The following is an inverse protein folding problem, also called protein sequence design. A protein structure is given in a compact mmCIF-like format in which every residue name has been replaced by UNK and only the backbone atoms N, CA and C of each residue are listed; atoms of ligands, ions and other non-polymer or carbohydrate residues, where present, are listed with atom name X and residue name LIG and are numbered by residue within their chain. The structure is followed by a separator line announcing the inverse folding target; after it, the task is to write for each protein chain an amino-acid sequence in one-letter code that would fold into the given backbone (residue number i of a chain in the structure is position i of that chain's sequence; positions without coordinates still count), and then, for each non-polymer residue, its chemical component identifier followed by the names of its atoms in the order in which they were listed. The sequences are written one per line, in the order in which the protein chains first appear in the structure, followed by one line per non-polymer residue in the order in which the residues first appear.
data_IF_614378120253
#
_entry.id   IF_614378120253
#
_cell.length_a   1.000
_cell.length_b   1.000
_cell.length_c   1.000
_cell.angle_alpha   90.00
_cell.angle_beta   90.00
_cell.angle_gamma   90.00
#
_symmetry.space_group_name_H-M   'P 1'
#
loop_
_entity.id
_entity.type
_entity.pdbx_description
1 polymer ?
#
# COMPACT_ATOMS: atom_id res chain seq x y z
N UNK A 1 24.07 -23.22 14.30
CA UNK A 1 24.69 -22.73 13.03
C UNK A 1 24.60 -21.86 12.83
N UNK A 2 25.55 -21.18 12.51
CA UNK A 2 25.39 -19.64 11.99
C UNK A 2 23.90 -19.03 11.11
N UNK A 3 23.40 -18.49 11.81
CA UNK A 3 21.95 -17.88 11.40
C UNK A 3 22.80 -16.81 10.09
N UNK A 4 21.97 -16.32 9.08
CA UNK A 4 22.43 -15.32 8.61
C UNK A 4 21.55 -14.26 9.33
N UNK A 5 20.84 -13.84 10.15
CA UNK A 5 20.36 -13.12 10.63
C UNK A 5 20.31 -12.42 12.10
N UNK A 6 19.98 -10.81 12.59
CA UNK A 6 20.61 -10.52 13.85
C UNK A 6 19.29 -11.10 14.65
N UNK A 7 19.99 -12.36 15.56
CA UNK A 7 19.02 -13.11 16.59
C UNK A 7 19.74 -12.18 18.08
N UNK A 8 17.88 -12.35 18.68
CA UNK A 8 18.00 -11.50 20.16
C UNK A 8 17.35 -12.79 20.88
N UNK A 9 18.21 -13.11 22.06
CA UNK A 9 17.92 -14.03 22.83
C UNK A 9 16.37 -13.72 23.70
N UNK A 10 15.50 -13.56 22.60
CA UNK A 10 14.51 -12.93 23.94
C UNK A 10 13.87 -14.44 24.63
N UNK A 11 13.81 -13.84 26.46
CA UNK A 11 13.40 -15.14 27.31
C UNK A 11 11.97 -14.96 27.59
N UNK A 12 11.23 -13.65 28.25
CA UNK A 12 10.26 -13.52 28.47
C UNK A 12 9.30 -11.83 27.89
N UNK A 13 8.37 -12.28 28.00
CA UNK A 13 7.70 -10.76 28.16
C UNK A 13 6.62 -10.38 29.04
N UNK A 14 6.71 -9.31 29.51
CA UNK A 14 6.12 -8.40 31.36
C UNK A 14 5.43 -7.47 30.33
N UNK A 15 3.57 -7.92 30.72
CA UNK A 15 2.68 -6.96 30.40
C UNK A 15 2.77 -6.27 31.36
N UNK A 16 2.04 -4.82 31.79
CA UNK A 16 2.14 -4.27 32.82
C UNK A 16 2.94 -4.64 34.35
N UNK A 17 4.06 -5.12 33.88
CA UNK A 17 5.09 -5.58 35.05
C UNK A 17 4.87 -7.00 35.22
N UNK A 18 4.10 -7.80 34.66
CA UNK A 18 3.49 -9.37 35.00
C UNK A 18 4.19 -10.35 33.67
N UNK A 19 4.96 -11.08 33.85
CA UNK A 19 5.52 -12.04 32.80
C UNK A 19 4.30 -13.02 32.34
N UNK A 20 4.25 -12.95 30.92
CA UNK A 20 3.26 -13.97 30.03
C UNK A 20 3.83 -15.56 30.64
N UNK A 21 2.35 -15.92 30.79
CA UNK A 21 2.72 -17.04 31.59
C UNK A 21 2.52 -18.37 30.16
N UNK A 22 3.85 -18.39 30.30
CA UNK A 22 4.67 -19.18 28.46
C UNK A 22 5.78 -19.96 28.96
N UNK A 23 6.00 -21.09 28.62
CA UNK A 23 7.59 -21.77 28.32
C UNK A 23 8.36 -21.10 27.43
N UNK A 24 9.83 -20.61 28.05
CA UNK A 24 10.46 -19.17 27.37
C UNK A 24 10.96 -19.70 26.10
N UNK A 25 11.06 -21.31 26.03
CA UNK A 25 11.56 -21.98 24.59
C UNK A 25 10.26 -21.41 23.74
N UNK A 26 9.58 -20.88 23.90
CA UNK A 26 8.57 -20.62 22.92
C UNK A 26 8.71 -19.39 21.85
N UNK A 27 9.99 -18.27 22.54
CA UNK A 27 10.79 -17.40 22.03
C UNK A 27 12.06 -17.81 21.62
N UNK A 28 12.39 -19.18 21.50
CA UNK A 28 13.64 -19.47 21.32
C UNK A 28 13.64 -20.85 20.83
N UNK A 29 12.89 -20.99 19.39
CA UNK A 29 12.72 -21.86 18.82
C UNK A 29 13.95 -22.29 18.02
N UNK A 30 14.34 -23.20 16.74
CA UNK A 30 15.47 -23.47 16.27
C UNK A 30 16.09 -22.38 15.37
N UNK A 31 15.88 -20.73 15.28
CA UNK A 31 16.27 -19.57 14.86
C UNK A 31 15.85 -18.90 15.97
N UNK A 32 15.32 -18.61 16.76
CA UNK A 32 15.41 -17.56 18.29
C UNK A 32 14.39 -16.68 17.93
N UNK A 33 14.51 -15.53 18.35
CA UNK A 33 13.77 -14.50 17.91
C UNK A 33 14.65 -12.95 16.62
N UNK A 34 14.40 -13.12 15.49
CA UNK A 34 15.18 -12.36 14.86
C UNK A 34 14.81 -10.67 14.87
N UNK A 35 15.80 -9.76 14.72
CA UNK A 35 15.57 -8.24 15.01
C UNK A 35 15.58 -7.56 13.35
N UNK A 36 14.35 -7.00 12.82
CA UNK A 36 14.66 -6.81 10.83
C UNK A 36 14.22 -5.33 10.73
N UNK A 37 14.68 -4.70 10.71
CA UNK A 37 14.68 -3.31 10.14
C UNK A 37 13.54 -3.45 8.88
N UNK A 38 13.65 -4.22 8.18
CA UNK A 38 12.89 -4.84 6.92
C UNK A 38 11.20 -4.92 7.31
N UNK A 39 10.78 -5.33 8.15
CA UNK A 39 9.31 -5.55 8.76
C UNK A 39 9.13 -4.68 9.32
N UNK A 40 7.93 -4.11 9.36
CA UNK A 40 7.24 -3.09 9.62
C UNK A 40 6.53 -3.44 11.35
N UNK A 41 5.80 -4.56 11.30
CA UNK A 41 5.22 -5.09 12.73
C UNK A 41 5.87 -5.94 13.22
N UNK A 42 5.48 -6.37 14.25
CA UNK A 42 5.85 -7.39 14.92
C UNK A 42 5.50 -8.82 14.51
N UNK A 43 5.74 -10.38 14.74
CA UNK A 43 5.09 -11.09 14.57
C UNK A 43 5.78 -12.27 15.62
N UNK A 44 5.06 -12.49 16.10
CA UNK A 44 5.18 -13.60 17.66
C UNK A 44 4.53 -15.19 16.99
N UNK A 45 5.00 -16.18 17.70
CA UNK A 45 4.58 -17.51 17.56
C UNK A 45 3.02 -17.64 18.09
N UNK A 46 2.59 -18.71 17.25
CA UNK A 46 0.74 -18.26 17.63
C UNK A 46 0.59 -18.40 19.91
N UNK A 47 1.27 -18.91 20.22
CA UNK A 47 1.00 -19.23 21.51
C UNK A 47 1.58 -17.71 22.48
N UNK A 48 2.32 -17.53 22.14
CA UNK A 48 3.01 -16.14 22.08
C UNK A 48 2.03 -14.82 22.06
N UNK A 49 1.88 -14.57 20.66
CA UNK A 49 0.53 -13.62 20.62
C UNK A 49 -0.74 -13.91 21.28
N UNK A 50 -1.54 -15.41 21.07
CA UNK A 50 -2.46 -15.12 22.35
C UNK A 50 -2.20 -14.88 23.48
N UNK A 51 -1.13 -15.34 23.76
CA UNK A 51 -1.21 -14.52 25.95
C UNK A 51 -0.67 -13.16 25.84
N UNK A 52 -0.14 -12.72 24.77
CA UNK A 52 -0.07 -11.24 25.02
C UNK A 52 -0.90 -10.05 24.31
N UNK A 53 -1.51 -10.65 23.47
CA UNK A 53 -2.79 -10.10 23.46
C UNK A 53 -3.78 -10.24 24.49
N UNK A 54 -4.10 -11.54 24.98
CA UNK A 54 -5.24 -11.59 26.35
C UNK A 54 -4.52 -11.31 27.69
N UNK A 55 -3.23 -10.95 27.72
CA UNK A 55 -2.38 -9.60 28.91
C UNK A 55 -3.01 -8.40 28.91
N UNK A 56 -2.60 -8.13 27.22
CA UNK A 56 -2.67 -6.81 26.75
C UNK A 56 -4.85 -6.30 26.94
N UNK A 57 -5.20 -6.95 26.69
CA UNK A 57 -6.55 -6.76 26.54
C UNK A 57 -7.59 -6.66 28.02
N UNK A 58 -6.48 -7.73 29.29
CA UNK A 58 -7.18 -7.78 29.88
C UNK A 58 -7.03 -6.18 30.78
N UNK A 59 -6.12 -5.33 30.50
CA UNK A 59 -5.69 -4.19 31.02
C UNK A 59 -6.43 -2.93 30.38
N UNK A 60 -7.05 -3.31 29.73
CA UNK A 60 -7.68 -2.18 28.74
C UNK A 60 -8.91 -2.20 29.30
N UNK A 61 -9.65 -1.75 30.29
CA UNK A 61 -10.76 -1.07 31.01
C UNK A 61 -11.60 -0.21 30.24
N UNK A 62 -11.11 0.76 30.18
CA UNK A 62 -12.01 1.92 29.59
C UNK A 62 -12.37 1.56 27.98
N UNK A 63 -11.82 0.85 27.30
CA UNK A 63 -11.85 1.29 25.85
C UNK A 63 -12.38 -0.11 24.99
N UNK A 64 -12.90 0.44 23.73
CA UNK A 64 -13.83 -0.07 22.99
C UNK A 64 -13.30 -0.99 22.37
N UNK A 65 -13.34 -2.13 21.76
CA UNK A 65 -12.85 -3.29 20.99
C UNK A 65 -13.82 -2.32 19.46
N UNK A 66 -13.08 -2.34 18.25
CA UNK A 66 -13.36 -1.99 16.78
C UNK A 66 -12.95 -2.62 15.80
N UNK A 67 -13.43 -2.74 14.32
CA UNK A 67 -12.71 -3.79 13.65
C UNK A 67 -11.78 -2.10 12.81
N UNK A 68 -10.57 -3.76 12.44
CA UNK A 68 -9.57 -3.07 11.68
C UNK A 68 -9.66 -1.79 10.22
N UNK A 69 -9.32 -1.00 10.38
CA UNK A 69 -9.04 -0.30 8.99
C UNK A 69 -9.28 -0.71 7.77
N UNK A 70 -8.74 -1.68 7.45
CA UNK A 70 -9.27 -2.77 6.27
C UNK A 70 -9.69 -3.84 6.74
N UNK A 71 -10.91 -4.18 6.19
CA UNK A 71 -11.40 -5.54 6.85
C UNK A 71 -11.24 -6.46 6.13
N UNK A 72 -10.44 -6.23 4.95
CA UNK A 72 -9.66 -7.59 4.43
C UNK A 72 -8.38 -8.25 5.86
N UNK A 73 -7.80 -7.17 6.51
CA UNK A 73 -6.94 -7.72 7.52
C UNK A 73 -7.84 -7.97 8.62
N UNK A 74 -7.40 -8.80 9.86
CA UNK A 74 -7.93 -9.22 11.36
C UNK A 74 -7.31 -8.74 12.33
N UNK A 75 -7.66 -6.95 12.15
CA UNK A 75 -6.47 -6.22 13.28
C UNK A 75 -7.09 -6.36 14.10
N UNK A 76 -6.71 -5.74 15.49
CA UNK A 76 -7.14 -6.44 16.88
C UNK A 76 -6.96 -4.91 17.19
N UNK A 77 -8.36 -3.85 17.13
CA UNK A 77 -8.18 -2.08 17.56
C UNK A 77 -9.03 -1.96 18.93
N UNK A 78 -8.63 -0.91 19.38
CA UNK A 78 -9.24 -0.05 20.11
C UNK A 78 -9.94 1.34 20.52
N UNK A 79 -10.98 1.58 20.54
CA UNK A 79 -11.22 2.92 20.00
C UNK A 79 -11.52 3.62 22.02
N UNK A 80 -11.45 5.02 21.83
CA UNK A 80 -11.62 5.81 22.95
C UNK A 80 -10.39 6.14 23.93
N UNK A 81 -9.59 5.89 23.07
CA UNK A 81 -8.04 6.41 23.68
C UNK A 81 -7.44 7.66 23.53
N UNK A 82 -8.02 7.86 22.71
CA UNK A 82 -7.66 9.90 22.66
C UNK A 82 -6.61 9.79 21.40
N UNK A 83 -6.75 11.20 20.90
CA UNK A 83 -5.67 11.33 19.66
C UNK A 83 -4.03 12.12 19.80
N UNK A 84 -3.88 12.17 21.79
CA UNK A 84 -2.59 12.48 22.09
C UNK A 84 -1.58 11.05 22.08
N UNK A 85 -0.80 10.67 21.17
CA UNK A 85 0.32 9.71 21.38
C UNK A 85 0.95 9.78 22.89
N UNK A 86 1.10 10.75 23.11
CA UNK A 86 1.98 10.76 24.70
C UNK A 86 1.38 10.59 25.83
N UNK A 87 0.18 10.56 25.65
CA UNK A 87 -0.97 9.87 26.83
C UNK A 87 -1.46 8.76 26.77
N UNK A 88 -1.21 7.88 25.82
CA UNK A 88 -1.59 6.28 25.36
C UNK A 88 -0.70 5.61 26.59
N UNK A 89 0.10 6.08 27.46
CA UNK A 89 0.33 5.23 28.54
C UNK A 89 -0.59 5.15 29.87
N UNK A 90 -2.26 6.01 29.66
CA UNK A 90 -2.79 5.83 30.58
C UNK A 90 -3.67 4.89 30.46
N UNK A 91 -3.72 4.25 28.88
CA UNK A 91 -5.04 3.77 28.80
C UNK A 91 -4.80 2.20 28.35
N UNK A 92 -3.35 2.21 28.34
CA UNK A 92 -2.64 0.78 27.25
C UNK A 92 -1.02 0.71 27.96
N UNK A 93 -1.23 -0.53 28.44
CA UNK A 93 0.09 -0.73 29.35
C UNK A 93 1.73 -0.39 29.09
N UNK A 94 2.62 -0.35 29.67
CA UNK A 94 3.50 -1.27 29.17
C UNK A 94 4.06 -2.51 29.00
N UNK A 95 5.26 -2.74 27.96
CA UNK A 95 5.47 -4.19 27.71
C UNK A 95 6.49 -4.27 27.99
N UNK A 96 7.30 -5.20 28.43
CA UNK A 96 8.84 -5.34 28.89
C UNK A 96 9.27 -6.58 27.84
N UNK A 97 10.58 -6.49 26.96
CA UNK A 97 11.15 -7.29 26.20
C UNK A 97 12.40 -7.79 27.10
N UNK A 98 12.45 -9.18 27.98
CA UNK A 98 13.51 -9.40 28.67
C UNK A 98 14.36 -10.39 28.49
N UNK A 99 15.94 -9.84 28.22
CA UNK A 99 16.55 -10.69 27.11
C UNK A 99 17.40 -11.37 28.38
N UNK A 100 18.14 -13.04 27.65
CA UNK A 100 18.67 -13.78 28.29
C UNK A 100 19.69 -13.32 29.24
N UNK A 101 20.83 -12.19 29.17
CA UNK A 101 21.13 -11.66 30.66
C UNK A 101 20.60 -10.65 31.69
N UNK A 102 19.37 -10.92 31.44
CA UNK A 102 18.39 -10.12 32.34
C UNK A 102 18.15 -8.75 31.77
N UNK A 103 17.91 -8.37 31.03
CA UNK A 103 18.60 -7.20 30.11
C UNK A 103 17.12 -6.68 29.76
N UNK A 104 16.36 -5.30 30.13
CA UNK A 104 14.86 -5.29 29.78
C UNK A 104 15.01 -4.15 28.72
N UNK A 105 14.02 -4.13 27.61
CA UNK A 105 14.04 -3.50 26.50
C UNK A 105 12.17 -3.14 26.82
N UNK A 106 11.85 -1.62 27.32
CA UNK A 106 10.70 -1.11 28.16
C UNK A 106 10.27 -0.66 26.66
N UNK A 107 9.02 -1.31 26.03
CA UNK A 107 8.11 -0.89 25.11
C UNK A 107 7.03 0.42 25.86
N UNK A 108 7.07 1.35 25.55
CA UNK A 108 5.66 2.47 25.28
C UNK A 108 4.83 1.26 24.59
N UNK A 109 3.45 2.65 24.66
CA UNK A 109 2.41 1.91 23.63
C UNK A 109 2.21 1.99 22.00
N UNK A 110 3.25 2.86 21.82
CA UNK A 110 3.70 3.44 20.44
C UNK A 110 4.79 2.49 20.13
N UNK A 111 5.43 1.77 20.08
CA UNK A 111 5.90 0.51 20.15
C UNK A 111 5.36 -1.04 19.74
N UNK A 112 3.97 -0.73 20.07
CA UNK A 112 3.30 -1.90 19.85
C UNK A 112 1.90 -2.01 19.28
N UNK A 113 1.50 -0.46 18.90
CA UNK A 113 0.31 -0.09 18.96
C UNK A 113 0.14 0.73 17.36
N UNK A 114 -0.37 0.93 16.47
CA UNK A 114 -0.42 1.25 15.27
C UNK A 114 -1.71 2.33 15.10
N UNK A 115 -1.91 3.33 14.58
CA UNK A 115 -3.12 4.28 14.71
C UNK A 115 -4.25 3.69 13.49
N UNK A 116 -5.56 4.10 14.30
CA UNK A 116 -6.48 3.45 13.21
C UNK A 116 -6.96 4.52 12.45
N UNK A 117 -6.48 5.18 10.84
CA UNK A 117 -6.76 5.94 10.12
C UNK A 117 -7.59 6.30 9.99
N UNK A 118 -8.81 5.63 9.90
CA UNK A 118 -10.36 5.80 9.82
C UNK A 118 -11.08 5.97 11.16
N UNK A 119 -10.36 6.18 12.18
CA UNK A 119 -11.25 6.21 13.44
C UNK A 119 -10.21 7.07 14.31
N UNK A 120 -10.45 8.06 14.68
CA UNK A 120 -10.36 9.25 15.74
C UNK A 120 -9.82 8.71 16.95
N UNK A 121 -8.46 8.18 17.52
CA UNK A 121 -8.58 7.90 18.43
C UNK A 121 -8.57 6.61 19.05
N UNK A 122 -7.94 5.82 18.20
CA UNK A 122 -8.59 4.54 18.15
C UNK A 122 -6.68 3.88 17.33
N UNK A 123 -6.45 2.71 18.20
CA UNK A 123 -5.39 2.32 17.74
C UNK A 123 -5.26 0.63 17.42
N UNK A 124 -4.42 -0.39 16.84
CA UNK A 124 -4.63 -1.38 16.91
C UNK A 124 -3.50 -2.14 17.28
N UNK A 125 -3.43 -3.04 17.25
CA UNK A 125 -2.08 -4.03 18.17
C UNK A 125 -1.23 -4.34 16.84
N UNK A 126 0.25 -3.77 16.54
CA UNK A 126 1.11 -4.04 15.76
C UNK A 126 2.07 -5.24 16.28
N UNK A 127 1.58 -6.23 16.72
CA UNK A 127 1.83 -7.38 16.81
C UNK A 127 0.67 -8.05 16.39
N UNK A 128 1.82 -9.25 15.57
CA UNK A 128 0.53 -10.04 14.64
C UNK A 128 1.18 -11.64 15.31
N UNK A 129 0.35 -12.84 15.25
CA UNK A 129 0.21 -14.18 14.72
C UNK A 129 1.86 -14.36 13.65
N UNK A 130 2.35 -15.37 13.97
CA UNK A 130 3.25 -15.87 12.95
C UNK A 130 2.62 -16.91 12.10
N UNK A 131 1.30 -17.26 12.08
CA UNK A 131 0.70 -18.19 11.65
C UNK A 131 1.35 -19.96 12.45
N UNK A 132 1.78 -20.62 11.45
CA UNK A 132 2.48 -22.20 12.26
C UNK A 132 3.92 -22.18 12.20
N UNK A 133 4.28 -20.84 11.82
CA UNK A 133 5.89 -20.49 12.06
C UNK A 133 6.61 -20.10 13.38
N UNK A 134 7.33 -21.01 14.11
CA UNK A 134 8.09 -20.75 15.26
C UNK A 134 8.84 -19.80 15.87
N UNK A 135 9.39 -18.99 14.14
CA UNK A 135 9.80 -17.98 14.58
C UNK A 135 9.41 -16.29 15.51
N UNK A 136 9.85 -15.91 16.45
CA UNK A 136 9.56 -14.17 16.67
C UNK A 136 10.52 -13.23 15.27
N UNK A 137 9.49 -13.02 15.07
CA UNK A 137 10.15 -11.62 14.65
C UNK A 137 10.17 -10.13 15.12
N UNK A 138 11.09 -9.18 15.23
CA UNK A 138 10.38 -8.28 15.91
C UNK A 138 10.81 -7.32 14.66
N UNK A 139 10.05 -6.27 14.47
CA UNK A 139 9.89 -5.38 13.00
C UNK A 139 10.20 -4.02 13.60
N UNK A 140 10.22 -2.63 12.46
CA UNK A 140 10.22 -1.62 13.16
C UNK A 140 9.74 -0.93 14.49
N UNK A 141 8.18 -1.34 14.20
CA UNK A 141 7.64 -0.29 15.24
C UNK A 141 8.11 -1.34 17.04
N UNK A 142 8.93 -2.44 17.27
CA UNK A 142 9.01 -2.61 18.29
C UNK A 142 10.50 -1.32 18.85
N UNK A 143 11.27 -0.83 17.90
CA UNK A 143 12.18 0.16 17.97
C UNK A 143 12.20 1.41 17.50
N UNK A 144 11.09 1.57 17.71
CA UNK A 144 10.37 3.26 17.54
C UNK A 144 10.91 4.15 18.51
N UNK A 145 11.08 5.24 18.17
CA UNK A 145 12.08 5.88 18.87
C UNK A 145 13.34 5.29 19.59
N UNK A 146 14.41 4.55 19.26
CA UNK A 146 15.25 3.72 19.80
C UNK A 146 16.62 3.83 18.56
N UNK A 147 17.79 3.97 19.10
CA UNK A 147 18.86 4.01 18.77
C UNK A 147 19.11 2.71 18.72
N UNK A 148 19.22 2.01 17.95
CA UNK A 148 19.46 0.26 17.64
C UNK A 148 21.22 0.47 17.23
N UNK A 149 21.92 -0.18 17.67
CA UNK A 149 23.19 -0.29 17.22
C UNK A 149 23.95 -2.25 17.25
N UNK A 150 24.62 -2.46 16.11
CA UNK A 150 25.05 -3.64 15.64
C UNK A 150 26.26 -4.20 16.10
N UNK A 151 26.82 -4.17 16.79
CA UNK A 151 28.51 -4.89 17.54
C UNK A 151 28.76 -5.71 16.79
N UNK A 152 29.22 -6.03 15.55
CA UNK A 152 29.19 -7.07 15.32
C UNK A 152 30.73 -8.03 15.32
N UNK A 153 31.25 -7.17 15.50
CA UNK A 153 33.11 -8.12 16.12
C UNK A 153 32.44 -8.76 17.68
N UNK A 154 31.62 -7.71 18.71
CA UNK A 154 31.13 -8.45 19.54
C UNK A 154 30.13 -9.45 20.24
N UNK A 155 29.48 -9.56 19.17
CA UNK A 155 28.13 -9.97 18.90
C UNK A 155 27.03 -9.89 19.37
N UNK A 156 26.84 -8.48 19.60
CA UNK A 156 25.95 -7.45 20.29
C UNK A 156 25.10 -6.59 19.37
N UNK A 157 23.72 -6.60 20.48
CA UNK A 157 23.26 -5.56 19.69
C UNK A 157 22.63 -5.02 21.15
N UNK A 158 22.50 -3.40 20.92
CA UNK A 158 22.35 -2.20 21.53
C UNK A 158 20.88 -1.75 21.61
N UNK A 159 20.70 -1.31 22.27
CA UNK A 159 19.12 -0.49 22.25
C UNK A 159 18.94 0.71 23.15
N UNK A 160 18.85 1.46 22.95
CA UNK A 160 18.61 2.69 23.42
C UNK A 160 17.66 3.21 23.26
N UNK A 161 17.13 3.89 23.94
CA UNK A 161 15.54 4.52 24.14
C UNK A 161 15.53 6.11 23.63
N UNK A 162 15.35 7.28 22.59
CA UNK A 162 15.63 7.96 22.56
C UNK A 162 14.54 8.45 21.90
N UNK A 163 14.32 10.11 21.72
CA UNK A 163 13.36 10.86 20.85
C UNK A 163 14.53 10.97 19.81
N UNK A 164 13.94 10.42 18.53
CA UNK A 164 14.72 10.08 17.09
C UNK A 164 14.91 11.78 16.57
N UNK A 165 14.00 12.65 16.70
CA UNK A 165 13.79 13.46 15.86
C UNK A 165 15.09 14.53 16.85
N UNK A 166 14.64 14.57 18.23
CA UNK A 166 15.72 15.64 19.42
C UNK A 166 17.47 14.80 18.86
N UNK A 167 17.49 13.12 18.38
CA UNK A 167 18.85 12.77 18.42
C UNK A 167 19.54 12.95 16.83
N UNK A 168 18.30 13.31 15.87
CA UNK A 168 19.00 13.71 14.61
C UNK A 168 19.61 15.28 14.46
N UNK A 169 18.46 16.01 15.35
CA UNK A 169 18.97 17.66 15.62
C UNK A 169 20.04 17.42 16.16
N UNK A 170 20.28 16.77 17.25
CA UNK A 170 21.78 16.82 17.62
C UNK A 170 23.11 16.30 16.90
N UNK A 171 22.81 15.62 16.18
CA UNK A 171 23.61 15.09 15.27
C UNK A 171 24.04 16.27 13.97
N UNK A 172 23.25 16.72 13.30
CA UNK A 172 23.49 17.47 12.13
C UNK A 172 23.75 19.15 13.21
N UNK A 173 23.57 19.36 13.77
CA UNK A 173 24.79 20.58 14.83
C UNK A 173 26.36 20.42 14.81
N UNK A 174 27.00 19.27 14.11
CA UNK A 174 27.89 18.84 14.25
C UNK A 174 28.16 18.93 13.31
N UNK A 175 28.95 20.66 12.99
CA UNK A 175 29.24 20.82 11.22
C UNK A 175 30.56 19.86 11.24
N UNK A 176 31.07 18.90 10.60
CA UNK A 176 31.84 18.39 10.32
C UNK A 176 33.56 19.29 10.09
N UNK A 177 34.35 18.70 11.14
CA UNK A 177 35.43 19.41 10.97
C UNK A 177 35.94 19.37 9.88
N UNK A 178 36.81 20.67 9.56
CA UNK A 178 37.59 20.60 8.36
C UNK A 178 38.38 19.46 8.20
N UNK A 179 38.32 18.91 6.94
CA UNK A 179 39.00 17.84 6.18
C UNK A 179 40.46 18.36 6.32
N UNK A 180 41.83 17.96 6.76
CA UNK A 180 43.14 18.38 6.52
C UNK A 180 43.32 18.65 5.10
N UNK A 181 43.97 19.69 4.40
CA UNK A 181 44.46 19.49 3.15
C UNK A 181 44.94 18.66 2.22
N UNK A 182 44.75 17.50 1.43
CA UNK A 182 45.06 16.88 1.02
C UNK A 182 46.44 16.80 0.16
N UNK A 183 47.44 15.95 0.64
CA UNK A 183 48.59 16.04 0.10
C UNK A 183 48.70 15.91 -1.56
N UNK A 184 49.02 16.77 -2.41
CA UNK A 184 49.02 16.37 -4.15
C UNK A 184 50.49 15.29 -4.00
N UNK A 185 49.92 13.95 -4.61
CA UNK A 185 50.35 12.83 -4.57
C UNK A 185 51.65 13.47 -6.22
N UNK A 186 52.69 13.60 -5.86
CA UNK A 186 53.59 13.39 -7.08
C UNK A 186 54.54 12.31 -6.66
N UNK A 187 55.05 11.38 -7.52
CA UNK A 187 56.61 10.35 -7.50
C UNK A 187 56.24 8.87 -6.88
N UNK A 188 56.16 7.64 -7.60
CA UNK A 188 56.30 6.87 -7.47
C UNK A 188 57.43 6.28 -6.59
N UNK A 189 57.22 5.05 -5.85
CA UNK A 189 58.57 4.37 -5.82
C UNK A 189 57.96 3.00 -5.31
N UNK A 190 58.51 2.06 -5.48
CA UNK A 190 58.35 0.26 -5.05
C UNK A 190 58.76 -0.09 -3.80
N UNK A 191 58.46 -0.69 -2.96
CA UNK A 191 58.90 -1.57 -2.24
C UNK A 191 57.80 -1.93 -1.07
N UNK A 192 57.54 -3.36 -0.84
CA UNK A 192 56.64 -4.25 -0.09
C UNK A 192 57.14 -4.58 1.48
N UNK A 193 56.71 -4.92 2.20
CA UNK A 193 54.97 -5.42 2.60
C UNK A 193 54.99 -5.23 4.00
N UNK A 194 53.85 -4.56 4.44
CA UNK A 194 52.89 -4.53 5.47
C UNK A 194 51.79 -3.32 5.58
N UNK A 195 51.27 -3.49 5.40
CA UNK A 195 49.64 -2.41 5.66
C UNK A 195 48.89 -3.13 6.02
N UNK A 196 48.33 -2.97 7.29
CA UNK A 196 47.19 -2.73 8.31
C UNK A 196 45.67 -2.11 7.45
N UNK A 197 44.89 -3.20 6.96
CA UNK A 197 43.75 -3.27 6.29
C UNK A 197 43.13 -2.32 7.01
N UNK A 198 43.05 -0.58 6.65
CA UNK A 198 41.51 0.30 6.68
C UNK A 198 40.76 -0.31 6.60
N UNK A 199 39.57 0.10 7.05
CA UNK A 199 38.68 -0.73 6.21
C UNK A 199 37.99 0.02 5.17
N UNK A 200 37.05 -0.53 4.00
CA UNK A 200 37.00 -0.19 2.74
C UNK A 200 35.71 0.66 3.12
N UNK A 201 35.77 1.91 2.33
CA UNK A 201 34.34 2.62 2.66
C UNK A 201 33.41 1.67 1.85
N UNK A 202 32.40 2.11 2.52
CA UNK A 202 30.95 1.83 2.42
C UNK A 202 30.51 2.16 0.51
N UNK A 203 30.14 0.91 0.32
CA UNK A 203 29.67 0.91 -1.13
C UNK A 203 28.66 1.70 -1.56
N UNK A 204 28.94 2.82 -1.87
CA UNK A 204 27.82 4.27 -2.28
C UNK A 204 27.08 3.66 -3.71
N UNK A 205 26.40 2.55 -3.10
CA UNK A 205 25.25 1.94 -4.42
C UNK A 205 24.33 0.60 -3.78
N UNK A 206 22.98 0.53 -4.19
CA UNK A 206 22.42 -0.71 -3.56
C UNK A 206 22.93 -1.71 -4.15
N UNK A 207 23.49 -2.76 -3.61
CA UNK A 207 23.85 -4.26 -3.57
C UNK A 207 23.08 -5.11 -4.47
N UNK A 208 23.24 -4.60 -5.88
CA UNK A 208 22.40 -5.69 -7.15
C UNK A 208 21.46 -6.98 -6.60
N UNK A 209 20.81 -7.28 -5.85
CA UNK A 209 19.81 -8.23 -5.87
C UNK A 209 19.35 -8.33 -6.86
N UNK A 210 19.48 -9.52 -7.84
CA UNK A 210 18.87 -10.28 -9.16
C UNK A 210 17.52 -10.14 -8.44
N UNK A 211 16.32 -9.49 -9.26
CA UNK A 211 15.12 -9.40 -9.42
C UNK A 211 14.80 -10.42 -9.91
N UNK A 212 13.34 -11.35 -9.68
CA UNK A 212 12.29 -11.18 -10.30
C UNK A 212 10.89 -11.16 -9.30
N UNK A 213 11.03 -9.63 -8.97
CA UNK A 213 9.01 -9.17 -8.93
C UNK A 213 9.15 -7.54 -9.41
N UNK A 214 9.06 -7.41 -10.56
CA UNK A 214 8.67 -5.86 -11.09
C UNK A 214 7.05 -5.43 -10.39
N UNK A 215 7.17 -5.36 -8.98
CA UNK A 215 5.97 -4.43 -8.56
C UNK A 215 5.38 -3.68 -9.61
N UNK A 216 4.58 -3.81 -10.38
CA UNK A 216 4.43 -2.74 -11.26
C UNK A 216 3.06 -1.64 -10.13
N UNK A 217 3.51 -0.23 -10.03
CA UNK A 217 2.97 0.21 -9.23
C UNK A 217 1.94 1.15 -9.99
N UNK A 218 0.75 1.43 -9.95
CA UNK A 218 -0.57 1.78 -10.52
C UNK A 218 -0.59 3.06 -10.59
N UNK A 219 -0.52 3.52 -9.23
CA UNK A 219 -0.42 4.66 -8.51
C UNK A 219 -0.30 5.21 -7.00
N UNK A 220 0.61 6.26 -6.66
CA UNK A 220 0.40 5.71 -4.83
C UNK A 220 -0.90 7.03 -4.77
N UNK A 221 -1.72 7.00 -3.62
CA UNK A 221 -2.30 7.60 -2.76
C UNK A 221 -2.18 8.12 -1.54
N UNK A 222 -2.17 9.20 -0.91
CA UNK A 222 -1.83 9.94 0.34
C UNK A 222 -3.18 10.61 0.46
N UNK A 223 -2.72 10.98 1.96
CA UNK A 223 -4.06 12.14 2.71
C UNK A 223 -3.30 13.32 3.46
N UNK A 224 -3.78 14.76 3.08
CA UNK A 224 -3.20 15.81 3.72
C UNK A 224 -4.24 16.51 4.70
N UNK A 225 -3.87 16.81 6.08
CA UNK A 225 -4.71 17.41 6.75
C UNK A 225 -4.16 19.41 6.72
N UNK A 226 -4.82 20.09 6.61
CA UNK A 226 -4.62 21.11 6.39
C UNK A 226 -5.15 22.24 7.19
N UNK A 227 -4.88 23.33 8.34
CA UNK A 227 -5.63 23.92 9.32
C UNK A 227 -6.40 24.61 8.05
N UNK A 228 -6.98 24.64 6.73
CA UNK A 228 -7.47 25.89 6.36
C UNK A 228 -8.82 24.95 5.88
N UNK A 229 -9.94 26.05 5.99
CA UNK A 229 -11.13 25.77 5.75
C UNK A 229 -11.20 25.10 3.79
N UNK A 230 -11.99 24.44 3.64
CA UNK A 230 -12.32 23.95 2.28
C UNK A 230 -12.77 24.86 1.29
N UNK A 231 -13.40 25.85 2.10
CA UNK A 231 -14.08 27.07 1.16
C UNK A 231 -12.52 28.15 0.69
N UNK A 232 -11.64 28.06 1.10
CA UNK A 232 -10.67 28.90 0.92
C UNK A 232 -9.56 28.11 0.48
N UNK A 233 -9.25 26.85 1.12
CA UNK A 233 -8.53 26.22 -0.26
C UNK A 233 -9.01 25.84 -1.33
N UNK A 234 -10.26 25.52 -1.99
CA UNK A 234 -10.92 25.39 -3.32
C UNK A 234 -9.95 26.14 -4.75
N UNK A 235 -10.20 27.40 -4.67
CA UNK A 235 -9.15 28.06 -5.22
C UNK A 235 -7.89 28.33 -5.66
N UNK A 236 -7.10 27.26 -4.33
CA UNK A 236 -5.72 27.37 -4.23
C UNK A 236 -5.77 26.16 -4.26
N UNK A 237 -6.16 24.93 -4.56
CA UNK A 237 -5.87 23.93 -5.35
C UNK A 237 -4.48 23.65 -6.22
N UNK A 238 -4.83 24.67 -7.51
CA UNK A 238 -3.69 24.50 -8.43
C UNK A 238 -2.44 25.17 -7.71
N UNK A 239 -2.31 25.73 -6.78
CA UNK A 239 -0.72 26.00 -6.15
C UNK A 239 -0.30 24.81 -5.00
N UNK A 240 -1.63 24.50 -4.27
CA UNK A 240 -0.92 23.13 -3.76
C UNK A 240 -0.72 21.85 -4.67
N UNK A 241 -1.38 21.69 -5.49
CA UNK A 241 -0.51 20.57 -6.51
C UNK A 241 0.66 20.74 -7.37
N UNK A 242 1.42 21.97 -7.14
CA UNK A 242 2.47 22.22 -7.81
C UNK A 242 3.56 22.30 -6.45
N UNK A 243 3.11 22.62 -5.36
CA UNK A 243 4.03 22.49 -4.54
C UNK A 243 4.06 20.95 -3.91
N UNK A 244 3.21 19.98 -3.86
CA UNK A 244 3.42 18.68 -3.57
C UNK A 244 4.05 17.94 -4.80
N UNK A 245 4.12 18.40 -5.66
CA UNK A 245 4.87 18.12 -7.10
C UNK A 245 6.48 18.34 -6.77
N UNK A 246 6.54 19.86 -6.21
CA UNK A 246 8.28 20.25 -5.90
C UNK A 246 8.45 19.18 -4.91
N UNK A 247 7.61 19.28 -3.96
CA UNK A 247 7.71 17.90 -2.90
C UNK A 247 8.50 16.87 -2.63
N UNK A 248 7.56 16.19 -3.75
CA UNK A 248 7.76 14.79 -4.18
C UNK A 248 8.58 14.39 -5.17
N UNK A 249 8.71 15.68 -5.95
CA UNK A 249 10.24 15.73 -6.78
C UNK A 249 9.68 14.93 -8.08
N UNK A 250 8.02 14.74 -8.60
CA UNK A 250 7.49 14.37 -9.74
C UNK A 250 6.74 15.38 -10.72
N UNK A 251 6.43 15.00 -11.86
CA UNK A 251 5.90 16.27 -12.36
C UNK A 251 4.50 16.30 -12.03
N UNK A 252 4.29 17.96 -12.16
CA UNK A 252 2.44 18.60 -11.78
C UNK A 252 1.77 17.80 -12.36
N UNK A 253 1.91 17.33 -13.36
CA UNK A 253 0.69 16.53 -14.15
C UNK A 253 0.51 15.05 -13.46
N UNK A 254 1.47 14.64 -12.59
CA UNK A 254 1.17 13.41 -12.42
C UNK A 254 0.34 13.96 -10.93
N UNK A 255 0.09 14.64 -10.28
CA UNK A 255 -0.21 14.79 -8.76
C UNK A 255 -1.90 15.34 -9.41
N UNK A 256 -3.29 14.67 -8.71
CA UNK A 256 -4.36 14.78 -8.90
C UNK A 256 -5.11 14.89 -7.88
N UNK A 257 -5.91 15.66 -7.25
CA UNK A 257 -6.77 15.58 -6.01
C UNK A 257 -7.99 14.96 -6.20
N UNK A 258 -8.18 13.42 -5.37
CA UNK A 258 -8.67 12.42 -6.18
C UNK A 258 -10.58 12.89 -4.64
N UNK A 259 -10.51 13.46 -3.71
CA UNK A 259 -11.12 13.70 -3.00
C UNK A 259 -10.59 14.98 -1.58
N UNK A 260 -12.26 15.88 -1.38
CA UNK A 260 -11.48 16.67 -0.04
C UNK A 260 -12.76 16.49 0.20
N UNK A 261 -12.62 16.86 1.75
CA UNK A 261 -13.73 16.58 2.52
C UNK A 261 -13.15 17.67 4.07
N UNK A 262 -14.70 18.24 4.60
CA UNK A 262 -14.46 19.53 5.66
C UNK A 262 -14.37 18.69 6.88
N UNK A 263 -13.52 18.93 7.68
CA UNK A 263 -13.95 18.39 9.21
C UNK A 263 -13.33 19.77 10.05
N UNK A 264 -14.76 20.48 10.39
CA UNK A 264 -14.25 21.19 11.19
C UNK A 264 -14.09 22.32 10.62
N UNK A 265 -13.23 23.18 10.91
CA UNK A 265 -12.20 23.80 10.40
C UNK A 265 -11.08 23.63 9.81
N UNK A 266 -10.81 22.64 9.61
CA UNK A 266 -9.47 21.95 8.96
C UNK A 266 -10.26 21.21 7.41
N UNK A 267 -9.48 20.89 7.00
CA UNK A 267 -9.66 20.39 5.33
C UNK A 267 -9.13 18.92 4.99
N UNK A 268 -9.53 17.79 5.19
CA UNK A 268 -8.76 16.44 4.39
C UNK A 268 -8.90 16.18 3.23
N UNK A 269 -7.70 16.25 2.28
CA UNK A 269 -7.39 16.15 1.37
C UNK A 269 -6.67 14.77 0.81
N UNK A 270 -7.56 13.79 -0.24
CA UNK A 270 -7.02 12.64 -0.67
C UNK A 270 -6.25 12.85 -2.04
N UNK A 271 -5.16 12.52 -2.48
CA UNK A 271 -4.13 12.82 -3.22
C UNK A 271 -3.77 11.36 -4.02
N UNK A 272 -3.33 11.95 -5.39
CA UNK A 272 -2.85 10.27 -5.65
C UNK A 272 -1.67 10.76 -7.14
N UNK A 273 -1.02 10.29 -6.97
CA UNK A 273 0.93 10.68 -7.37
C UNK A 273 0.10 9.13 -9.02
N UNK A 274 0.13 9.80 -9.96
CA UNK A 274 -0.07 8.94 -11.74
C UNK A 274 1.34 8.76 -11.78
N UNK A 275 1.79 7.87 -12.81
CA UNK A 275 2.82 7.73 -13.55
C UNK A 275 3.32 8.40 -14.43
N UNK A 276 4.24 8.38 -15.23
CA UNK A 276 4.94 9.89 -16.06
C UNK A 276 3.94 9.32 -17.40
N UNK A 277 3.83 10.98 -17.76
CA UNK A 277 3.13 10.14 -19.69
C UNK A 277 1.73 9.85 -19.43
N UNK A 278 2.14 8.71 -20.61
CA UNK A 278 0.87 7.44 -20.86
C UNK A 278 1.46 6.23 -20.61
N UNK A 279 2.50 6.81 -19.04
CA UNK A 279 2.40 4.98 -18.48
C UNK A 279 1.69 4.07 -17.90
N UNK A 280 1.19 3.00 -18.52
CA UNK A 280 0.36 2.18 -17.61
C UNK A 280 0.73 2.11 -15.90
N UNK A 281 1.87 2.16 -15.34
CA UNK A 281 2.83 1.87 -14.44
C UNK A 281 3.68 2.61 -14.36
N UNK A 282 4.45 2.76 -12.80
CA UNK A 282 5.24 3.74 -12.41
C UNK A 282 6.52 2.34 -12.22
N UNK A 283 7.71 2.59 -12.21
CA UNK A 283 8.79 1.48 -11.58
C UNK A 283 8.94 1.74 -10.16
N UNK A 284 9.07 0.35 -9.93
CA UNK A 284 9.62 0.11 -8.23
C UNK A 284 10.38 1.00 -7.78
N UNK A 285 11.59 1.54 -8.60
CA UNK A 285 12.26 2.65 -7.79
C UNK A 285 11.92 3.55 -7.66
N UNK A 286 10.96 4.27 -8.62
CA UNK A 286 10.78 4.98 -8.82
C UNK A 286 9.47 6.06 -7.49
N UNK A 287 8.64 4.21 -7.43
CA UNK A 287 7.59 4.63 -6.28
C UNK A 287 8.35 4.78 -4.99
N UNK A 288 9.48 3.97 -4.84
CA UNK A 288 9.98 4.01 -3.68
C UNK A 288 11.02 5.10 -3.16
N UNK A 289 11.26 5.99 -4.35
CA UNK A 289 11.49 7.40 -4.01
C UNK A 289 10.56 8.24 -3.47
N UNK A 290 9.58 8.43 -4.24
CA UNK A 290 7.81 9.24 -3.86
C UNK A 290 7.57 8.78 -2.65
N UNK A 291 7.97 7.33 -2.12
CA UNK A 291 7.01 6.85 -0.47
C UNK A 291 8.29 7.70 0.34
N UNK A 292 9.93 7.10 0.00
CA UNK A 292 10.65 7.80 0.57
C UNK A 292 10.25 9.29 1.48
N UNK A 293 10.34 10.15 -0.03
CA UNK A 293 10.13 11.60 0.63
C UNK A 293 8.54 11.90 1.44
N UNK A 294 7.50 11.18 0.77
CA UNK A 294 6.47 10.68 1.89
C UNK A 294 6.41 10.22 3.20
N UNK A 295 7.28 9.84 3.57
CA UNK A 295 7.73 8.98 4.86
C UNK A 295 8.76 9.80 5.64
N UNK A 296 9.54 10.99 4.81
CA UNK A 296 10.14 12.24 5.41
C UNK A 296 9.47 13.15 6.34
N UNK A 297 9.48 13.12 7.88
CA UNK A 297 9.06 14.06 8.54
C UNK A 297 9.37 15.50 8.19
N UNK A 298 9.22 16.13 7.20
CA UNK A 298 9.64 17.49 6.62
C UNK A 298 8.19 18.77 6.85
N UNK A 299 8.69 19.91 8.27
CA UNK A 299 8.15 20.43 8.06
C UNK A 299 8.01 21.43 7.14
N UNK A 300 7.59 22.01 5.86
CA UNK A 300 7.52 23.01 4.91
C UNK A 300 6.52 23.34 4.32
N UNK A 301 5.33 23.41 4.21
CA UNK A 301 4.04 24.24 4.21
C UNK A 301 4.04 25.13 5.41
N UNK A 302 5.07 25.93 5.55
CA UNK A 302 4.93 26.88 6.06
C UNK A 302 4.83 28.41 5.47
N UNK A 303 3.74 29.06 6.01
CA UNK A 303 3.27 30.53 5.20
C UNK A 303 1.46 30.67 4.40
N UNK A 304 1.39 29.54 3.47
CA UNK A 304 0.25 29.40 2.65
C UNK A 304 -0.75 29.13 2.86
N UNK A 305 -0.45 27.51 3.59
CA UNK A 305 -1.75 26.85 3.99
C UNK A 305 -1.98 26.14 5.46
N UNK A 306 -0.98 26.95 6.08
CA UNK A 306 -1.15 26.63 7.77
C UNK A 306 -0.49 25.51 8.04
N UNK A 307 -0.52 25.12 9.20
CA UNK A 307 0.04 24.02 9.74
C UNK A 307 -0.74 22.44 8.98
N UNK A 308 0.00 21.71 8.58
CA UNK A 308 -0.38 20.38 7.75
C UNK A 308 -0.21 19.04 8.49
N UNK A 309 -0.32 18.22 7.97
CA UNK A 309 0.31 16.94 8.60
C UNK A 309 -0.57 15.42 7.60
N UNK A 310 0.62 14.87 6.89
CA UNK A 310 0.29 14.30 6.43
C UNK A 310 0.32 12.82 6.93
N UNK A 311 -0.65 12.13 6.62
CA UNK A 311 -1.13 10.93 6.87
C UNK A 311 -0.72 9.20 5.56
N UNK A 312 -0.77 8.52 6.30
CA UNK A 312 -1.10 7.02 5.29
C UNK A 312 -0.68 7.39 3.91
N UNK A 313 0.47 6.53 3.23
CA UNK A 313 0.51 6.26 1.87
C UNK A 313 -0.16 4.54 1.63
N UNK A 314 -0.95 4.90 0.52
CA UNK A 314 -1.11 3.44 -0.47
C UNK A 314 -0.25 3.23 -1.97
N UNK A 315 0.10 2.13 -1.95
CA UNK A 315 0.44 1.67 -2.98
C UNK A 315 -0.95 0.82 -3.54
N UNK A 316 -1.47 1.49 -4.65
CA UNK A 316 -2.45 1.15 -5.36
C UNK A 316 -2.22 0.11 -6.79
N UNK A 317 -2.58 -1.07 -6.92
CA UNK A 317 -1.83 -1.65 -8.14
C UNK A 317 -2.49 -1.43 -9.38
N UNK A 318 -1.91 -0.86 -10.81
CA UNK A 318 -1.91 -0.29 -12.16
C UNK A 318 -3.75 -1.34 -11.79
N UNK A 319 -4.58 -0.42 -12.63
CA UNK A 319 -5.95 -0.37 -12.84
C UNK A 319 -6.04 -1.84 -13.98
N UNK A 320 -6.26 -2.72 -13.67
CA UNK A 320 -7.05 -4.04 -14.28
C UNK A 320 -7.75 -3.36 -15.86
N UNK A 321 -7.06 -3.14 -17.05
CA UNK A 321 -7.60 -2.78 -17.98
C UNK A 321 -8.69 -3.92 -18.31
N UNK A 322 -10.27 -3.48 -17.83
CA UNK A 322 -11.17 -4.36 -18.43
C UNK A 322 -10.97 -4.09 -19.73
N UNK A 323 -10.02 -5.11 -20.45
CA UNK A 323 -10.21 -5.31 -22.11
C UNK A 323 -11.78 -5.44 -22.51
N UNK A 324 -12.68 -3.89 -22.46
CA UNK A 324 -13.34 -3.96 -22.90
C UNK A 324 -13.67 -4.43 -24.26
N UNK A 325 -14.38 -5.58 -25.26
CA UNK A 325 -13.59 -6.19 -25.89
C UNK A 325 -13.84 -5.40 -26.80
N UNK A 326 -13.07 -4.91 -27.32
CA UNK A 326 -12.79 -4.01 -28.91
C UNK A 326 -13.84 -5.07 -30.09
N UNK A 327 -13.92 -6.40 -29.47
CA UNK A 327 -14.57 -7.07 -30.55
C UNK A 327 -16.37 -7.26 -30.37
N UNK A 328 -16.65 -6.21 -29.05
CA UNK A 328 -18.48 -5.85 -28.71
C UNK A 328 -18.72 -5.05 -30.00
N UNK A 329 -18.03 -4.26 -30.71
CA UNK A 329 -17.91 -2.78 -31.06
C UNK A 329 -18.48 -3.79 -33.26
N UNK A 330 -17.29 -4.35 -32.87
CA UNK A 330 -17.10 -4.83 -34.20
C UNK A 330 -18.20 -6.17 -34.61
N UNK A 331 -18.50 -7.02 -33.28
CA UNK A 331 -19.87 -8.00 -33.37
C UNK A 331 -20.97 -6.92 -33.85
N UNK A 332 -21.53 -6.04 -33.15
CA UNK A 332 -22.38 -5.24 -32.96
C UNK A 332 -22.41 -4.34 -34.61
N UNK A 333 -21.39 -4.37 -35.17
CA UNK A 333 -21.17 -3.46 -36.42
C UNK A 333 -21.91 -4.50 -37.36
N UNK A 334 -20.52 -6.05 -37.58
CA UNK A 334 -21.14 -7.21 -38.10
C UNK A 334 -22.48 -7.93 -38.27
N UNK A 335 -22.95 -7.41 -37.14
CA UNK A 335 -24.68 -8.13 -37.18
C UNK A 335 -25.59 -7.06 -37.45
N UNK A 336 -25.25 -5.72 -37.36
CA UNK A 336 -26.35 -4.69 -38.43
C UNK A 336 -25.63 -4.77 -39.67
N UNK A 337 -24.47 -4.90 -40.17
CA UNK A 337 -24.31 -4.90 -41.88
C UNK A 337 -24.52 -6.20 -42.07
N UNK A 338 -25.07 -7.29 -41.22
CA UNK A 338 -25.48 -8.76 -41.62
C UNK A 338 -26.94 -8.46 -41.43
N UNK A 339 -27.63 -7.90 -41.10
CA UNK A 339 -29.61 -7.24 -41.10
C UNK A 339 -29.60 -6.48 -42.12
N UNK A 340 -28.41 -5.56 -42.22
CA UNK A 340 -28.73 -4.56 -43.25
C UNK A 340 -28.92 -4.87 -44.68
N UNK A 341 -27.49 -6.12 -45.09
CA UNK A 341 -27.42 -6.79 -46.01
C UNK A 341 -28.42 -7.77 -46.47
N UNK A 342 -29.16 -8.52 -45.43
CA UNK A 342 -30.30 -9.56 -45.61
C UNK A 342 -31.17 -8.97 -46.04
N UNK A 343 -31.82 -7.83 -45.21
CA UNK A 343 -33.03 -6.65 -45.31
C UNK A 343 -33.23 -6.49 -47.12
N UNK A 344 -31.84 -5.99 -47.36
CA UNK A 344 -31.77 -5.16 -49.05
C UNK A 344 -32.69 -6.53 -49.94
N UNK A 345 -32.40 -7.81 -50.19
CA UNK A 345 -33.07 -8.58 -50.88
C UNK A 345 -34.27 -9.30 -50.78
N UNK A 346 -34.77 -8.82 -49.44
CA UNK A 346 -36.13 -9.13 -49.31
C UNK A 346 -37.13 -7.82 -49.82
N UNK A 347 -36.63 -6.63 -49.52
CA UNK A 347 -37.10 -5.48 -49.70
C UNK A 347 -37.52 -5.30 -51.61
N UNK A 348 -36.44 -5.99 -51.96
CA UNK A 348 -36.30 -5.77 -53.48
C UNK A 348 -37.24 -7.03 -53.82
N UNK A 349 -37.28 -7.94 -53.53
CA UNK A 349 -38.21 -9.03 -54.09
C UNK A 349 -39.71 -8.98 -53.57
N UNK A 350 -40.21 -8.54 -52.60
CA UNK A 350 -41.35 -7.16 -52.58
C UNK A 350 -41.74 -6.34 -53.07
N UNK A 351 -40.81 -5.59 -53.58
CA UNK A 351 -41.04 -4.32 -54.60
C UNK A 351 -41.02 -5.05 -56.21
N UNK A 352 -40.10 -6.36 -56.55
CA UNK A 352 -40.89 -6.50 -57.40
C UNK A 352 -42.05 -7.66 -57.48
N UNK A 353 -42.29 -8.15 -56.46
CA UNK A 353 -43.68 -8.40 -56.51
C UNK A 353 -44.89 -7.81 -56.70
N UNK A 354 -44.41 -6.47 -56.37
CA UNK A 354 -45.24 -5.90 -56.61
C UNK A 354 -45.73 -5.25 -58.13
N UNK A 355 -44.59 -5.13 -58.64
CA UNK A 355 -44.33 -4.83 -59.65
C UNK A 355 -45.05 -5.41 -61.18
N UNK A 356 -45.14 -6.72 -60.59
CA UNK A 356 -46.33 -7.67 -61.34
C UNK A 356 -47.23 -7.09 -61.68
N UNK A 357 -47.76 -6.58 -63.35
CA UNK A 357 -48.97 -6.47 -63.76
C UNK A 357 -50.48 -7.24 -63.35
N UNK A 358 -51.29 -6.92 -62.77
CA UNK A 358 -52.53 -7.75 -62.82
C UNK A 358 -52.89 -8.19 -63.92
N UNK A 359 -53.03 -9.13 -64.61
CA UNK A 359 -53.61 -9.47 -66.02
C UNK A 359 -55.17 -9.29 -65.78
N UNK A 360 -55.70 -8.61 -66.57
CA UNK A 360 -57.10 -8.86 -65.94
C UNK A 360 -58.03 -9.80 -66.63
N UNK A 361 -58.91 -9.89 -65.37
CA UNK A 361 -60.23 -11.49 -65.74
C UNK A 361 -61.31 -10.36 -66.58
N UNK A 362 -61.35 -11.41 -67.64
CA UNK A 362 -62.54 -10.55 -68.28
C UNK A 362 -64.02 -11.40 -68.05
N UNK A 363 -65.23 -11.10 -67.64
CA UNK A 363 -66.07 -11.48 -67.34
C UNK A 363 -67.08 -12.81 -67.59
N UNK A 364 -66.85 -13.43 -66.76
CA UNK A 364 -67.96 -14.74 -67.13
C UNK A 364 -69.37 -14.95 -67.24
N UNK A 365 -69.87 -15.33 -68.73
CA UNK A 365 -70.87 -15.10 -69.11
C UNK A 365 -71.90 -16.17 -68.63
N UNK A 366 -73.16 -15.30 -69.08
CA UNK A 366 -74.79 -15.91 -68.32
C UNK A 366 -75.13 -17.38 -68.86
N UNK A 367 -75.84 -17.58 -67.59
CA UNK A 367 -76.49 -19.18 -68.27
C UNK A 367 -77.63 -18.98 -68.78
N UNK A 368 -77.70 -20.11 -69.91
CA UNK A 368 -78.97 -20.56 -70.43
C UNK A 368 -79.37 -21.96 -71.15
N UNK A 369 -78.65 -23.09 -70.82
CA UNK A 369 -80.21 -24.04 -71.07
C UNK A 369 -79.75 -24.76 -72.13
N UNK A 370 -79.77 -25.89 -71.70
CA UNK A 370 -80.68 -27.13 -72.69
C UNK A 370 -79.79 -28.51 -73.37
N UNK A 371 -80.10 -29.67 -72.83
CA UNK A 371 -79.52 -31.06 -73.35
C UNK A 371 -78.46 -31.29 -73.71
N UNK A 372 -77.88 -32.28 -73.55
CA UNK A 372 -78.17 -33.73 -73.78
C UNK A 372 -77.07 -34.73 -75.07
N UNK A 373 -76.41 -35.02 -74.64
CA UNK A 373 -76.54 -36.44 -74.78
C UNK A 373 -75.16 -37.36 -74.03
N UNK A 374 -74.94 -38.94 -73.94
CA UNK A 374 -75.00 -39.62 -72.91
C UNK A 374 -73.78 -40.78 -74.19
N UNK A 375 -72.99 -41.62 -73.89
CA UNK A 375 -72.40 -43.01 -74.48
C UNK A 375 -70.98 -42.53 -75.27
N UNK A 376 -69.97 -42.90 -74.15
CA UNK A 376 -69.25 -44.27 -74.22
C UNK A 376 -69.60 -44.80 -75.49
N UNK A 377 -68.09 -45.04 -76.08
CA UNK A 377 -67.35 -46.45 -75.54
C UNK A 377 -66.09 -46.48 -76.12
N UNK A 378 -64.65 -47.00 -75.88
CA UNK A 378 -63.41 -47.33 -76.25
C UNK A 378 -62.78 -47.49 -76.80
N UNK A 379 -61.63 -48.13 -76.69
CA UNK A 379 -60.29 -48.94 -77.10
C UNK A 379 -59.61 -48.88 -78.53
N UNK A 380 -58.34 -48.20 -78.49
CA UNK A 380 -57.42 -49.19 -78.31
C UNK A 380 -56.35 -48.23 -77.74
#
# INVERSE_FOLDING_TARGET
GNSPYYNIDLKEIHVAGKPLNLNPRVFGGKHGTILDSGTTYAYLPEAAFAAFKNAVVKELHSLKQIEGPDPSFKDICFSGAGSNISQLSKNFPHVDMVFSDGKKLTLSPENYLFQHFKVRGAYCLGIFPNGKNPISLLGGIVVRNTLVTYDRENKRIGFWKTNCSELWDRLNLSPPPPSPPSPSLSSLDNTNPTAHLSPSSAPSGPPGYNTPVDIKVGLITFYLSLSVNCSELKPRIPELVHFIAQELDVNVSQVRLMNFSTKGNDSLTKWAVFPAGSADYMLNATAMEIIGRLAEDHPHLQHSFGTYKMFDWVIEPPPKRKLWPRNYLVLVVALVVLVVGLSAPVGWLIWRRRQEPNLPYGPVGRVETVTHDQELQPLK
#
